data_IF_696972360419
#
_entry.id   IF_696972360419
#
_cell.length_a   1.000
_cell.length_b   1.000
_cell.length_c   1.000
_cell.angle_alpha   90.00
_cell.angle_beta   90.00
_cell.angle_gamma   90.00
#
_symmetry.space_group_name_H-M   'P 1'
#
loop_
_entity.id
_entity.type
_entity.pdbx_description
1 polymer ?
#
# COMPACT_ATOMS: atom_id res chain seq x y z
N UNK A 1 44.55 40.72 -27.13
CA UNK A 1 44.41 39.90 -27.13
C UNK A 1 43.46 39.12 -26.71
N UNK A 2 42.38 38.58 -27.46
CA UNK A 2 41.09 37.82 -26.51
C UNK A 2 40.11 38.70 -25.77
N UNK A 3 39.19 39.10 -25.85
CA UNK A 3 37.98 38.86 -26.27
C UNK A 3 36.93 37.44 -26.02
N UNK A 4 35.85 37.63 -25.29
CA UNK A 4 34.78 37.15 -25.23
C UNK A 4 34.63 36.29 -24.01
N UNK A 5 33.36 35.90 -23.05
CA UNK A 5 32.11 36.40 -23.22
C UNK A 5 31.42 35.95 -22.51
N UNK A 6 30.34 36.45 -21.92
CA UNK A 6 29.06 36.78 -21.10
C UNK A 6 28.02 35.31 -20.84
N UNK A 7 27.83 34.60 -19.73
CA UNK A 7 26.46 34.11 -19.66
C UNK A 7 26.05 34.49 -17.79
N UNK A 8 24.60 35.18 -17.70
CA UNK A 8 24.32 34.64 -16.07
C UNK A 8 23.09 33.53 -16.10
N UNK A 9 22.76 33.26 -14.97
CA UNK A 9 21.61 33.00 -14.69
C UNK A 9 21.53 31.38 -14.54
N UNK A 10 20.50 30.42 -13.87
CA UNK A 10 19.55 30.87 -13.05
C UNK A 10 19.89 29.53 -12.31
N UNK A 11 18.88 30.67 -10.81
CA UNK A 11 18.51 30.22 -9.66
C UNK A 11 16.85 29.12 -9.90
N UNK A 12 16.86 27.77 -9.60
CA UNK A 12 15.97 27.41 -9.70
C UNK A 12 15.66 26.85 -7.97
N UNK A 13 14.62 27.82 -7.69
CA UNK A 13 14.07 27.35 -6.20
C UNK A 13 12.79 26.70 -6.01
N UNK A 14 13.21 25.00 -5.68
CA UNK A 14 11.52 24.69 -5.90
C UNK A 14 11.18 24.40 -4.62
N UNK A 15 10.04 25.33 -3.94
CA UNK A 15 9.15 25.18 -3.41
C UNK A 15 8.87 24.13 -3.14
N UNK A 16 9.66 23.33 -2.02
CA UNK A 16 8.62 22.05 -1.55
C UNK A 16 7.56 22.47 -0.49
N UNK A 17 6.27 22.40 -1.03
CA UNK A 17 4.88 22.76 -0.34
C UNK A 17 5.05 21.32 1.19
N UNK A 18 5.30 22.01 2.34
CA UNK A 18 4.46 21.19 3.03
C UNK A 18 3.37 21.22 3.48
N UNK A 19 2.27 20.42 3.24
CA UNK A 19 0.94 20.30 3.12
C UNK A 19 0.59 19.90 5.30
N UNK A 20 0.90 20.27 5.85
CA UNK A 20 0.67 20.23 7.07
C UNK A 20 -1.10 20.49 7.02
N UNK A 21 -1.78 19.26 7.65
CA UNK A 21 -3.29 18.58 7.77
C UNK A 21 -3.57 18.98 9.33
N UNK A 22 -4.45 20.18 9.45
CA UNK A 22 -4.83 20.92 10.75
C UNK A 22 -6.19 20.34 11.35
N UNK A 23 -6.72 19.84 12.37
CA UNK A 23 -7.83 19.68 12.85
C UNK A 23 -9.03 20.73 12.67
N UNK A 24 -9.85 20.85 12.36
CA UNK A 24 -11.66 21.18 12.55
C UNK A 24 -12.60 20.38 12.64
N UNK A 25 -13.69 20.36 13.65
CA UNK A 25 -14.53 20.72 13.50
C UNK A 25 -15.74 20.78 12.79
N UNK A 26 -17.20 20.06 13.03
CA UNK A 26 -18.24 20.50 12.53
C UNK A 26 -19.65 19.80 12.18
N UNK A 27 -21.01 19.28 12.89
CA UNK A 27 -22.29 19.02 12.62
C UNK A 27 -22.50 18.43 11.97
N UNK A 28 -23.49 17.55 12.60
CA UNK A 28 -24.18 16.38 12.64
C UNK A 28 -25.53 16.39 11.52
N UNK A 29 -25.68 15.50 10.51
CA UNK A 29 -27.40 15.13 10.11
C UNK A 29 -27.61 13.94 10.28
N UNK A 30 -28.60 13.03 10.91
CA UNK A 30 -29.27 12.72 10.82
C UNK A 30 -30.18 12.13 9.44
N UNK A 31 -29.86 10.46 8.86
CA UNK A 31 -30.67 10.32 7.59
C UNK A 31 -31.12 8.59 8.08
N UNK A 32 -32.18 8.49 7.84
CA UNK A 32 -33.53 7.66 8.44
C UNK A 32 -33.02 6.17 7.08
N UNK A 33 -32.99 5.11 7.24
CA UNK A 33 -33.66 4.24 6.06
C UNK A 33 -34.49 3.18 6.01
N UNK A 34 -35.32 3.55 4.72
CA UNK A 34 -36.44 2.59 4.37
C UNK A 34 -36.70 2.42 2.77
N UNK A 35 -36.65 1.49 2.62
CA UNK A 35 -37.01 -0.08 2.32
C UNK A 35 -36.89 -0.37 1.62
N UNK A 36 -37.29 -2.35 1.93
CA UNK A 36 -36.58 -3.58 1.09
C UNK A 36 -37.55 -3.28 -0.04
N UNK A 37 -36.84 -4.38 -1.04
CA UNK A 37 -37.89 -5.11 -2.16
C UNK A 37 -37.25 -6.28 -2.68
N UNK A 38 -38.59 -7.65 -1.81
CA UNK A 38 -38.11 -8.93 -1.98
C UNK A 38 -38.52 -9.69 -3.62
N UNK A 39 -37.69 -10.27 -3.90
CA UNK A 39 -37.11 -10.88 -4.93
C UNK A 39 -38.78 -11.98 -5.73
N UNK A 40 -38.28 -12.52 -6.84
CA UNK A 40 -38.66 -13.84 -7.14
C UNK A 40 -37.91 -14.68 -7.97
N UNK A 41 -37.17 -15.62 -7.93
CA UNK A 41 -36.39 -17.04 -8.62
C UNK A 41 -37.44 -17.17 -9.19
N UNK A 42 -37.16 -17.63 -10.92
CA UNK A 42 -37.37 -18.39 -11.63
C UNK A 42 -36.53 -19.53 -12.33
N UNK A 43 -36.38 -20.25 -11.78
CA UNK A 43 -35.99 -22.02 -12.23
C UNK A 43 -36.17 -22.06 -14.18
N UNK A 44 -35.16 -22.19 -14.78
CA UNK A 44 -35.65 -22.75 -16.25
C UNK A 44 -34.70 -23.57 -16.38
N UNK A 45 -35.05 -25.15 -16.59
CA UNK A 45 -34.64 -26.80 -16.67
C UNK A 45 -33.92 -26.02 -18.36
N UNK A 46 -33.01 -26.52 -18.64
CA UNK A 46 -32.00 -26.26 -20.26
C UNK A 46 -31.51 -27.94 -20.19
N UNK A 47 -32.13 -28.74 -21.48
CA UNK A 47 -31.51 -29.70 -21.41
C UNK A 47 -30.51 -29.54 -22.80
N UNK A 48 -29.11 -29.56 -22.56
CA UNK A 48 -28.17 -29.52 -23.81
C UNK A 48 -27.46 -30.67 -23.76
N UNK A 49 -27.38 -30.98 -25.08
CA UNK A 49 -26.48 -32.15 -25.95
C UNK A 49 -24.89 -31.95 -25.39
N UNK A 50 -23.82 -33.12 -25.34
CA UNK A 50 -22.66 -33.35 -24.65
C UNK A 50 -21.97 -32.67 -26.22
N UNK A 51 -21.32 -31.46 -25.86
CA UNK A 51 -20.61 -30.60 -27.15
C UNK A 51 -18.88 -31.39 -26.81
N UNK A 52 -18.16 -31.58 -27.96
CA UNK A 52 -16.55 -32.47 -27.29
C UNK A 52 -15.93 -31.71 -26.43
N UNK A 53 -15.19 -32.43 -25.58
CA UNK A 53 -14.43 -31.80 -24.71
C UNK A 53 -13.52 -31.89 -25.51
N UNK A 54 -12.80 -30.23 -25.53
CA UNK A 54 -11.82 -29.24 -25.73
C UNK A 54 -10.61 -30.02 -24.89
N UNK A 55 -9.90 -30.31 -25.82
CA UNK A 55 -8.27 -31.32 -24.79
C UNK A 55 -7.87 -29.62 -24.55
N UNK A 56 -7.33 -30.02 -22.97
CA UNK A 56 -6.75 -28.64 -22.32
C UNK A 56 -5.38 -28.50 -22.95
N UNK A 57 -5.10 -27.55 -23.76
CA UNK A 57 -3.63 -26.85 -23.72
C UNK A 57 -3.10 -26.38 -22.94
N UNK A 58 -1.97 -27.26 -22.03
CA UNK A 58 -0.83 -26.56 -21.11
C UNK A 58 -0.08 -25.89 -21.81
N UNK A 59 -0.61 -24.34 -22.15
CA UNK A 59 0.43 -23.87 -22.12
C UNK A 59 0.74 -23.40 -20.82
N UNK A 60 2.07 -23.45 -20.12
CA UNK A 60 1.76 -22.55 -18.55
C UNK A 60 1.34 -21.03 -18.97
N UNK A 61 0.58 -20.55 -18.54
CA UNK A 61 -0.03 -19.19 -18.47
C UNK A 61 1.63 -18.65 -17.79
N UNK A 62 2.17 -17.85 -17.98
CA UNK A 62 2.94 -16.85 -17.73
C UNK A 62 2.82 -16.55 -16.23
N UNK A 63 3.06 -16.57 -15.19
CA UNK A 63 2.63 -16.07 -14.35
C UNK A 63 3.16 -14.56 -13.83
N UNK A 64 2.92 -13.42 -14.26
CA UNK A 64 3.20 -12.32 -13.92
C UNK A 64 3.91 -12.33 -12.64
N UNK A 65 5.36 -11.80 -12.42
CA UNK A 65 5.95 -11.78 -10.85
C UNK A 65 5.50 -10.70 -9.90
N UNK A 66 4.97 -11.25 -8.78
CA UNK A 66 4.32 -10.31 -7.81
C UNK A 66 5.23 -10.20 -6.37
N UNK A 67 4.89 -8.80 -5.94
CA UNK A 67 5.38 -8.68 -3.85
C UNK A 67 4.50 -8.59 -3.55
N UNK A 68 4.18 -9.15 -2.34
CA UNK A 68 3.38 -9.54 -1.59
C UNK A 68 3.58 -8.60 -0.25
N UNK A 69 3.00 -7.88 0.43
CA UNK A 69 3.15 -7.43 1.39
C UNK A 69 2.35 -8.34 2.63
N UNK A 70 2.85 -8.46 3.22
CA UNK A 70 2.58 -9.58 4.60
C UNK A 70 3.11 -8.63 5.80
N UNK A 71 2.49 -9.26 6.88
CA UNK A 71 3.03 -8.58 8.46
C UNK A 71 4.50 -8.83 8.65
N UNK A 72 5.16 -8.04 8.49
CA UNK A 72 6.40 -8.25 8.86
C UNK A 72 7.73 -8.68 7.73
N UNK A 73 7.10 -8.98 6.80
CA UNK A 73 7.96 -9.31 5.48
C UNK A 73 7.12 -8.93 4.15
N UNK A 74 7.88 -9.20 3.21
CA UNK A 74 7.33 -9.11 1.79
C UNK A 74 7.33 -10.63 1.30
N UNK A 75 6.44 -10.65 0.47
CA UNK A 75 6.91 -12.23 -0.39
C UNK A 75 6.89 -12.24 -1.76
N UNK A 76 7.60 -12.32 -2.49
CA UNK A 76 8.80 -12.43 -3.75
C UNK A 76 8.38 -13.57 -4.48
N UNK A 77 7.14 -13.48 -5.62
CA UNK A 77 7.12 -14.58 -6.44
C UNK A 77 7.14 -13.92 -8.47
N UNK A 78 8.19 -15.66 -8.05
CA UNK A 78 8.82 -14.95 -9.66
C UNK A 78 8.11 -16.71 -10.54
N UNK A 79 8.88 -16.44 -11.90
CA UNK A 79 8.44 -17.75 -12.42
C UNK A 79 8.54 -18.76 -11.84
N UNK A 80 10.13 -19.09 -11.45
CA UNK A 80 10.41 -20.33 -10.65
C UNK A 80 10.54 -20.47 -9.34
N UNK A 81 10.19 -19.20 -8.49
CA UNK A 81 10.67 -19.17 -7.31
C UNK A 81 9.80 -18.48 -6.36
N UNK A 82 9.32 -18.54 -5.23
CA UNK A 82 8.75 -17.91 -4.23
C UNK A 82 9.84 -17.28 -3.02
N UNK A 83 10.36 -16.35 -3.09
CA UNK A 83 11.26 -16.09 -1.89
C UNK A 83 10.63 -14.95 -0.80
N UNK A 84 10.76 -15.19 0.34
CA UNK A 84 10.44 -14.33 1.22
C UNK A 84 11.82 -13.62 2.24
N UNK A 85 12.26 -12.83 1.63
CA UNK A 85 13.11 -11.74 1.50
C UNK A 85 13.15 -11.60 3.77
N UNK A 86 14.24 -12.15 4.57
CA UNK A 86 14.24 -12.07 5.67
C UNK A 86 13.94 -10.81 6.64
N UNK A 87 13.53 -10.34 7.51
CA UNK A 87 13.23 -9.01 8.03
C UNK A 87 14.30 -8.34 8.56
N UNK A 88 15.52 -8.85 8.15
CA UNK A 88 16.79 -7.88 7.70
C UNK A 88 16.50 -7.01 7.03
N UNK A 89 16.65 -5.67 6.69
CA UNK A 89 16.58 -4.56 6.13
C UNK A 89 17.43 -4.30 4.96
N UNK A 90 18.85 -5.04 5.20
CA UNK A 90 19.85 -4.67 4.08
C UNK A 90 19.70 -5.73 3.62
N UNK A 91 19.58 -7.01 3.39
CA UNK A 91 18.67 -8.66 2.95
C UNK A 91 17.78 -8.05 1.73
N UNK A 92 16.50 -7.53 2.69
CA UNK A 92 15.34 -7.06 1.92
C UNK A 92 15.40 -6.25 0.78
N UNK A 93 16.11 -5.32 0.86
CA UNK A 93 16.29 -3.96 -0.16
C UNK A 93 17.34 -4.33 -1.00
N UNK A 94 18.46 -5.71 -0.59
CA UNK A 94 19.69 -5.87 -1.88
C UNK A 94 18.46 -6.70 -2.51
N UNK A 95 17.80 -7.58 -2.06
CA UNK A 95 16.70 -8.85 -2.90
C UNK A 95 15.97 -7.65 -3.70
N UNK A 96 15.50 -6.85 -3.15
CA UNK A 96 14.70 -5.63 -3.99
C UNK A 96 15.10 -5.12 -4.95
N UNK A 97 16.61 -4.64 -5.10
CA UNK A 97 17.47 -3.77 -5.58
C UNK A 97 18.05 -4.83 -6.95
N UNK A 98 18.18 -6.20 -6.59
CA UNK A 98 18.43 -6.58 -7.67
C UNK A 98 17.56 -7.02 -8.64
N UNK A 99 15.92 -7.11 -8.15
CA UNK A 99 14.74 -7.29 -8.54
C UNK A 99 14.07 -6.35 -9.60
N UNK A 100 14.19 -5.03 -9.09
CA UNK A 100 13.56 -3.44 -9.15
C UNK A 100 14.57 -2.88 -9.71
N UNK A 101 15.66 -2.67 -9.50
CA UNK A 101 16.88 -1.76 -9.91
C UNK A 101 17.27 -1.33 -8.47
N UNK A 102 18.39 0.02 -8.35
CA UNK A 102 18.73 0.76 -7.54
C UNK A 102 17.36 2.04 -6.91
N UNK A 103 17.37 2.01 -6.09
CA UNK A 103 16.33 2.66 -5.33
C UNK A 103 16.52 4.24 -5.44
N UNK A 104 15.98 5.16 -5.11
CA UNK A 104 16.22 6.88 -4.72
C UNK A 104 16.46 6.60 -3.44
N UNK A 105 17.97 6.98 -2.66
CA UNK A 105 17.85 6.27 -0.97
C UNK A 105 17.59 7.76 -0.32
N UNK A 106 17.15 7.65 0.31
CA UNK A 106 16.72 8.99 1.12
C UNK A 106 17.07 8.92 2.98
N UNK A 107 17.93 9.75 3.58
CA UNK A 107 18.36 9.66 5.11
C UNK A 107 17.60 10.28 5.59
N UNK A 108 16.64 9.89 6.59
CA UNK A 108 16.25 11.10 7.79
C UNK A 108 16.97 11.35 9.14
N UNK A 109 16.99 12.27 9.16
CA UNK A 109 17.97 12.91 10.49
C UNK A 109 17.11 12.51 11.70
N UNK A 110 17.05 13.26 12.83
CA UNK A 110 16.40 12.95 14.03
C UNK A 110 15.41 14.03 14.29
N UNK A 111 14.11 14.06 14.16
CA UNK A 111 13.31 15.10 14.80
C UNK A 111 12.22 14.40 15.84
N UNK A 112 11.96 15.59 16.67
CA UNK A 112 10.41 15.42 17.10
C UNK A 112 9.51 14.31 16.96
N UNK A 113 8.81 14.20 15.91
CA UNK A 113 8.20 13.65 14.84
C UNK A 113 8.85 12.76 14.07
N UNK A 114 10.06 12.47 13.80
CA UNK A 114 10.57 11.95 12.45
C UNK A 114 11.55 10.89 13.44
N UNK A 115 11.16 9.73 13.33
CA UNK A 115 12.32 8.46 13.63
C UNK A 115 13.52 8.66 12.64
N UNK A 116 14.47 8.43 12.86
CA UNK A 116 15.87 8.23 11.98
C UNK A 116 16.00 7.35 11.50
N UNK A 117 16.15 7.06 10.02
CA UNK A 117 16.79 6.19 9.46
C UNK A 117 16.87 6.42 7.90
N UNK A 118 17.12 5.50 6.89
CA UNK A 118 16.94 5.42 5.69
C UNK A 118 15.83 5.18 4.95
N UNK A 119 15.29 5.43 4.04
CA UNK A 119 14.15 5.27 3.02
C UNK A 119 14.41 4.75 1.77
N UNK A 120 14.25 3.91 1.04
CA UNK A 120 15.07 3.02 -0.20
C UNK A 120 12.83 3.01 -1.10
N UNK A 121 13.23 3.93 -2.18
CA UNK A 121 11.79 4.02 -2.66
C UNK A 121 12.06 4.33 -4.82
N UNK A 122 11.15 3.15 -4.84
CA UNK A 122 11.22 2.36 -6.11
C UNK A 122 9.97 3.09 -6.85
N UNK A 123 10.40 5.10 -7.19
CA UNK A 123 9.65 5.70 -8.01
C UNK A 123 7.99 5.78 -7.69
N UNK A 124 8.26 5.83 -5.71
CA UNK A 124 6.77 5.83 -4.99
C UNK A 124 6.05 5.01 -5.68
N UNK A 125 6.34 3.66 -6.10
CA UNK A 125 5.59 2.52 -6.48
C UNK A 125 5.84 1.26 -4.87
N UNK A 126 6.93 1.51 -4.74
CA UNK A 126 7.32 0.55 -3.81
C UNK A 126 8.15 1.51 -2.69
N UNK A 127 8.05 1.68 -1.34
CA UNK A 127 8.62 2.48 -0.08
C UNK A 127 9.25 1.36 0.55
N UNK A 128 10.33 0.95 0.92
CA UNK A 128 11.24 0.90 2.45
C UNK A 128 11.99 1.50 3.19
N UNK A 129 11.30 1.62 4.32
CA UNK A 129 11.97 2.38 5.84
C UNK A 129 12.66 1.88 6.39
N UNK A 130 13.96 1.78 6.59
CA UNK A 130 14.78 1.07 7.63
C UNK A 130 15.34 2.06 8.66
N UNK A 131 14.02 1.71 9.96
CA UNK A 131 14.51 2.73 10.94
C UNK A 131 15.84 2.02 11.97
N UNK A 132 16.69 3.41 12.26
CA UNK A 132 17.65 3.31 13.18
C UNK A 132 17.40 2.26 14.32
N UNK A 133 18.59 1.36 14.67
CA UNK A 133 18.13 1.15 16.16
C UNK A 133 17.77 -0.36 15.93
N UNK A 134 17.59 -1.03 14.96
CA UNK A 134 16.99 -2.53 14.91
C UNK A 134 15.51 -2.42 14.94
N UNK A 135 14.27 -1.50 14.89
CA UNK A 135 13.34 -1.50 14.56
C UNK A 135 12.72 -2.18 13.44
N UNK A 136 11.57 -2.74 13.38
CA UNK A 136 11.60 -3.08 12.08
C UNK A 136 10.92 -2.37 10.92
N UNK A 137 11.50 -3.22 9.75
CA UNK A 137 10.74 -2.45 8.26
C UNK A 137 9.54 -1.79 8.35
N UNK A 138 9.56 -0.21 7.90
CA UNK A 138 8.23 -0.43 7.40
C UNK A 138 8.12 0.13 5.37
N UNK A 139 6.74 -0.43 5.26
CA UNK A 139 6.92 -1.02 4.03
C UNK A 139 5.60 -0.53 3.47
N UNK A 140 5.48 0.37 2.26
CA UNK A 140 4.62 1.01 1.48
C UNK A 140 4.37 0.86 0.35
N UNK A 141 3.16 0.21 -0.37
CA UNK A 141 2.58 0.26 -1.44
C UNK A 141 1.97 1.71 -1.82
N UNK A 142 2.55 2.11 -3.03
CA UNK A 142 2.03 3.74 -3.41
C UNK A 142 1.19 3.36 -5.08
N UNK A 143 1.57 2.07 -6.06
CA UNK A 143 0.64 1.79 -7.36
C UNK A 143 0.65 0.45 -7.16
N UNK A 144 -0.11 -0.32 -8.01
CA UNK A 144 -0.45 -1.91 -8.15
C UNK A 144 0.45 -2.50 -9.14
N UNK A 145 1.55 -1.64 -9.66
CA UNK A 145 2.43 -2.52 -10.04
C UNK A 145 4.30 -1.37 -9.87
N UNK A 146 5.13 -2.21 -10.04
CA UNK A 146 6.27 -1.01 -10.43
C UNK A 146 7.45 -2.18 -11.27
N UNK A 147 8.31 -1.42 -11.76
CA UNK A 147 9.31 -1.99 -12.95
C UNK A 147 10.07 -2.98 -12.20
N UNK A 148 10.79 -3.54 -12.73
CA UNK A 148 11.78 -4.03 -13.13
C UNK A 148 12.74 -3.56 -12.92
N UNK A 149 14.05 -4.28 -12.84
CA UNK A 149 15.27 -3.84 -13.11
C UNK A 149 15.40 -4.21 -15.04
N UNK A 150 14.52 -5.05 -15.59
CA UNK A 150 14.58 -5.34 -17.02
C UNK A 150 13.51 -4.55 -17.33
N UNK A 151 13.27 -3.34 -17.08
CA UNK A 151 11.57 -3.09 -17.39
C UNK A 151 10.43 -4.40 -17.64
N UNK A 152 9.89 -5.13 -17.15
CA UNK A 152 8.69 -5.83 -16.77
C UNK A 152 8.06 -5.40 -15.87
N UNK A 153 6.91 -5.85 -15.62
CA UNK A 153 5.79 -5.19 -14.69
C UNK A 153 5.71 -6.42 -13.53
N UNK A 154 6.10 -5.90 -12.79
CA UNK A 154 5.66 -6.57 -10.77
C UNK A 154 4.44 -6.25 -10.40
N UNK A 155 3.73 -6.91 -10.34
CA UNK A 155 2.51 -7.00 -9.33
C UNK A 155 3.02 -6.69 -8.11
N UNK A 156 2.28 -5.45 -7.21
CA UNK A 156 1.94 -4.85 -6.23
C UNK A 156 1.17 -5.25 -5.31
N UNK A 157 1.12 -6.52 -4.12
CA UNK A 157 -0.30 -6.69 -3.68
C UNK A 157 0.00 -6.62 -2.09
N UNK A 158 -0.97 -6.32 -1.86
CA UNK A 158 -1.52 -6.76 -0.23
C UNK A 158 -2.05 -7.87 0.17
N UNK A 159 -2.69 -8.39 1.44
CA UNK A 159 -3.32 -9.33 1.87
C UNK A 159 -4.24 -9.86 0.86
N UNK A 160 -4.53 -11.00 0.75
CA UNK A 160 -5.91 -11.57 0.18
C UNK A 160 -5.61 -10.70 -1.46
N UNK A 161 -4.93 -10.30 -2.03
CA UNK A 161 -4.75 -10.09 -3.39
C UNK A 161 -4.76 -8.31 -3.56
N UNK A 162 -5.35 -7.55 -2.60
CA UNK A 162 -5.72 -6.20 -2.54
C UNK A 162 -4.78 -5.38 -3.01
N UNK A 163 -4.95 -4.32 -4.03
CA UNK A 163 -4.29 -3.36 -4.71
C UNK A 163 -4.07 -2.17 -4.98
N UNK A 164 -3.24 -1.41 -4.59
CA UNK A 164 -3.67 0.22 -4.81
C UNK A 164 -4.52 0.23 -6.23
N UNK A 165 -5.51 0.99 -5.78
CA UNK A 165 -6.62 1.67 -6.81
C UNK A 165 -7.90 0.63 -6.89
N UNK A 166 -8.09 -0.50 -6.24
CA UNK A 166 -9.13 -1.00 -6.15
C UNK A 166 -10.12 -0.66 -5.14
N UNK A 167 -11.31 -0.59 -5.37
CA UNK A 167 -12.47 -0.61 -4.71
C UNK A 167 -12.84 -1.41 -3.97
N UNK A 168 -12.69 -1.07 -2.68
CA UNK A 168 -12.91 -1.68 -1.41
C UNK A 168 -14.16 -1.21 -0.54
N UNK A 169 -14.75 -0.68 -0.83
CA UNK A 169 -16.23 -0.75 -0.54
C UNK A 169 -16.86 -1.48 0.05
N UNK A 170 -16.80 -3.00 -0.31
CA UNK A 170 -16.98 -4.06 0.03
C UNK A 170 -16.40 -4.53 1.54
N UNK A 171 -15.30 -4.54 1.71
CA UNK A 171 -13.90 -4.54 1.99
C UNK A 171 -14.50 -4.08 3.54
N UNK A 172 -14.47 -2.64 3.48
CA UNK A 172 -14.70 -1.71 4.56
C UNK A 172 -16.31 -2.66 5.00
N UNK A 173 -17.22 -2.33 4.30
CA UNK A 173 -18.78 -2.87 4.84
C UNK A 173 -18.63 -4.05 5.68
N UNK A 174 -17.77 -4.86 5.42
CA UNK A 174 -17.64 -6.59 6.04
C UNK A 174 -16.39 -5.89 7.33
N UNK A 175 -15.44 -5.27 7.78
CA UNK A 175 -14.83 -4.93 8.72
C UNK A 175 -15.38 -4.40 9.97
N UNK A 176 -15.22 -4.82 11.05
CA UNK A 176 -15.29 -4.41 12.40
C UNK A 176 -15.07 -3.17 12.68
N UNK A 177 -15.74 -1.84 13.21
CA UNK A 177 -14.81 -0.55 13.35
C UNK A 177 -13.72 -0.84 14.46
N UNK A 178 -13.44 -1.82 15.14
CA UNK A 178 -11.92 -1.51 15.60
C UNK A 178 -10.73 -1.83 14.86
N UNK A 179 -11.28 -2.39 13.65
CA UNK A 179 -9.98 -2.52 12.26
C UNK A 179 -9.59 -1.28 11.71
N UNK A 180 -10.54 -0.36 11.93
CA UNK A 180 -10.82 0.77 10.81
C UNK A 180 -10.95 2.37 11.44
N UNK A 181 -9.71 3.45 11.08
CA UNK A 181 -10.50 4.58 11.61
C UNK A 181 -10.42 5.19 10.53
N UNK A 182 -10.57 6.45 10.60
CA UNK A 182 -11.06 7.41 10.03
C UNK A 182 -10.92 8.93 10.62
N UNK A 183 -10.21 9.65 9.42
CA UNK A 183 -9.65 11.10 9.79
C UNK A 183 -10.12 11.98 8.36
N UNK A 184 -10.69 13.32 8.72
CA UNK A 184 -10.71 14.18 7.80
C UNK A 184 -9.46 14.89 7.41
N UNK A 185 -8.82 14.94 6.08
CA UNK A 185 -7.78 15.56 5.65
C UNK A 185 -8.00 16.04 4.75
N UNK A 186 -8.04 17.57 4.60
CA UNK A 186 -7.85 18.49 3.93
C UNK A 186 -9.38 18.71 3.52
N UNK A 187 -10.42 18.22 4.17
CA UNK A 187 -11.84 18.25 3.82
C UNK A 187 -12.49 16.91 2.71
N UNK A 188 -11.68 16.10 2.67
CA UNK A 188 -11.62 14.35 2.44
C UNK A 188 -11.52 13.55 3.53
N UNK A 189 -12.61 12.50 3.88
CA UNK A 189 -12.20 11.56 4.93
C UNK A 189 -11.35 10.35 4.26
N UNK A 190 -10.58 10.42 4.90
CA UNK A 190 -9.19 8.97 4.52
C UNK A 190 -9.29 7.87 5.89
N UNK A 191 -9.62 6.95 5.32
CA UNK A 191 -9.88 5.64 6.10
C UNK A 191 -8.76 4.66 5.99
N UNK A 192 -8.04 4.65 7.28
CA UNK A 192 -7.29 3.43 7.36
C UNK A 192 -7.98 2.20 7.64
N UNK A 193 -7.61 1.57 7.21
CA UNK A 193 -8.47 -0.54 7.56
C UNK A 193 -7.09 -1.10 7.40
N UNK A 194 -7.27 -2.06 8.86
CA UNK A 194 -6.54 -2.92 8.47
C UNK A 194 -6.84 -4.45 8.05
N UNK A 195 -6.33 -4.90 6.68
CA UNK A 195 -6.84 -5.55 5.53
C UNK A 195 -6.07 -7.30 6.13
N UNK A 196 -5.41 -7.30 7.20
CA UNK A 196 -4.67 -8.87 7.27
C UNK A 196 -4.27 -8.94 8.70
N UNK A 197 -3.75 -10.11 8.87
CA UNK A 197 -3.55 -10.43 10.68
C UNK A 197 -3.48 -9.33 11.35
N UNK A 198 -4.05 -9.09 12.62
CA UNK A 198 -4.22 -7.69 13.37
C UNK A 198 -3.46 -8.14 14.78
N UNK A 199 -2.69 -7.95 15.30
CA UNK A 199 -1.92 -7.86 16.82
C UNK A 199 -2.42 -6.87 17.39
N UNK A 200 -2.84 -6.62 18.77
CA UNK A 200 -3.15 -6.10 19.48
C UNK A 200 -1.59 -5.22 19.94
N UNK A 201 -1.83 -4.57 20.53
CA UNK A 201 -0.58 -3.46 20.53
C UNK A 201 -0.79 -3.16 22.51
N UNK A 202 0.74 -4.19 22.78
CA UNK A 202 0.92 -4.08 24.37
C UNK A 202 0.96 -2.38 24.35
N UNK A 203 1.09 -1.70 25.46
CA UNK A 203 1.55 -0.64 26.05
C UNK A 203 0.31 0.40 26.46
N UNK A 204 1.07 1.85 26.73
CA UNK A 204 0.23 3.07 27.22
C UNK A 204 -1.01 3.31 26.36
N UNK A 205 -0.91 2.98 25.22
CA UNK A 205 -1.53 3.45 24.23
C UNK A 205 -2.15 2.22 23.39
N UNK A 206 -3.00 1.33 23.76
CA UNK A 206 -3.66 0.15 23.03
C UNK A 206 -4.35 0.36 21.91
N UNK A 207 -4.03 -0.51 20.75
CA UNK A 207 -4.89 -0.44 19.60
C UNK A 207 -4.23 -2.04 19.10
N UNK A 208 -4.22 -1.44 17.50
CA UNK A 208 -4.21 -2.53 16.74
C UNK A 208 -3.25 -2.70 15.45
N UNK A 209 -2.34 -3.71 15.65
CA UNK A 209 -1.02 -3.38 14.27
C UNK A 209 -1.25 -4.41 13.22
N UNK A 210 -1.13 -3.42 12.16
CA UNK A 210 -1.76 -4.87 10.84
C UNK A 210 -0.62 -4.59 9.85
N UNK A 211 -1.10 -5.19 8.27
CA UNK A 211 -0.91 -4.57 7.43
C UNK A 211 -2.08 -3.60 6.98
N UNK A 212 -2.55 -1.94 6.65
CA UNK A 212 -3.25 -1.41 6.66
C UNK A 212 -3.52 -0.77 4.88
N UNK A 213 -4.95 -0.85 4.17
CA UNK A 213 -5.03 -0.15 3.54
C UNK A 213 -5.40 1.35 3.60
N UNK A 214 -4.72 2.33 3.10
CA UNK A 214 -5.27 3.81 3.27
C UNK A 214 -5.87 3.74 2.10
N UNK A 215 -7.18 4.48 2.34
CA UNK A 215 -8.55 4.26 1.56
C UNK A 215 -8.88 6.18 1.28
N UNK A 216 -9.23 6.87 0.31
CA UNK A 216 -10.15 8.05 -0.26
C UNK A 216 -11.43 7.59 -0.92
N UNK A 217 -12.53 8.08 0.15
CA UNK A 217 -13.92 7.40 -0.25
C UNK A 217 -13.69 5.95 -0.31
N UNK A 218 -13.91 4.90 -0.97
CA UNK A 218 -13.67 3.46 -1.20
C UNK A 218 -12.48 3.05 -1.88
N UNK A 219 -11.91 3.82 -2.08
CA UNK A 219 -10.98 3.56 -3.56
C UNK A 219 -9.16 3.10 -2.64
N UNK A 220 -8.56 1.82 -2.62
CA UNK A 220 -7.17 2.07 -2.29
C UNK A 220 -6.46 3.48 -2.79
N UNK A 221 -5.38 3.49 -1.58
CA UNK A 221 -4.54 4.83 -2.39
C UNK A 221 -3.19 4.07 -1.79
N UNK A 222 -2.63 3.33 -0.94
CA UNK A 222 -1.89 2.95 -0.22
C UNK A 222 -2.23 1.67 0.42
N UNK A 223 -0.84 0.89 0.51
CA UNK A 223 -1.20 -0.22 1.27
C UNK A 223 0.11 -0.19 2.11
N UNK A 224 0.30 -0.45 3.62
CA UNK A 224 1.41 -0.08 4.04
C UNK A 224 1.60 -1.52 5.35
N UNK A 225 2.63 -1.39 6.31
CA UNK A 225 2.99 -2.18 7.48
C UNK A 225 4.51 -1.48 7.85
N UNK A 226 4.37 -1.71 9.33
CA UNK A 226 2.99 -1.74 10.22
C UNK A 226 2.19 -0.69 9.88
N UNK A 227 1.29 -0.58 10.44
CA UNK A 227 -0.01 0.55 10.70
C UNK A 227 -0.86 0.39 11.78
N UNK A 228 -0.69 1.03 12.44
CA UNK A 228 -1.58 0.87 13.81
C UNK A 228 -2.65 1.85 13.56
N UNK A 229 -3.88 0.73 14.05
CA UNK A 229 -5.25 1.65 13.95
C UNK A 229 -5.86 1.61 15.49
N UNK A 230 -6.45 2.88 15.73
CA UNK A 230 -7.15 3.26 17.22
C UNK A 230 -5.61 3.55 17.81
N UNK A 231 -4.49 4.00 17.67
CA UNK A 231 -3.28 4.50 18.57
C UNK A 231 -3.44 5.49 18.99
N UNK A 232 -2.91 6.04 20.21
CA UNK A 232 -2.74 6.91 21.10
C UNK A 232 -1.68 7.78 20.34
N UNK A 233 -1.40 7.73 19.41
CA UNK A 233 0.10 8.66 19.05
C UNK A 233 0.06 9.71 18.53
N UNK A 234 0.68 10.78 19.55
CA UNK A 234 0.56 12.55 20.00
C UNK A 234 2.25 12.84 19.01
N UNK A 235 2.27 12.25 17.69
CA UNK A 235 3.32 12.41 17.04
C UNK A 235 3.39 12.47 15.42
#
# INVERSE_FOLDING_TARGET
MYLHLIRRARLARGLGAIAAVGALVGCASTVDPSEATTGTAVARTATGTPTASPTPSTSPAATTPSIVLGPGHLTITGPDSTRTPGGDAARSVAELTELLGAPTVTTTGQDHCVTPGTAYDWDGALTVFAPEGGAPLETRLGAPAVASADGASVELEGPEGVQVGDDAGALLAALPDSLTESHEVGGETVTTALIGPAEATAGETPGRRGVAAVLRGTTVTAIAWPVIVHGAGDC
#
